data_IF_738489755431
#
_entry.id   IF_738489755431
#
_cell.length_a   1.000
_cell.length_b   1.000
_cell.length_c   1.000
_cell.angle_alpha   90.00
_cell.angle_beta   90.00
_cell.angle_gamma   90.00
#
_symmetry.space_group_name_H-M   'P 1'
#
loop_
_entity.id
_entity.type
_entity.pdbx_description
1 polymer ?
#
# COMPACT_ATOMS: atom_id res chain seq x y z
N UNK A 1 34.63 -4.69 -53.86
CA UNK A 1 35.85 -5.58 -53.79
C UNK A 1 36.43 -4.80 -51.76
N UNK A 2 36.29 -3.51 -51.82
CA UNK A 2 37.03 -2.89 -50.90
C UNK A 2 35.68 -3.05 -49.62
N UNK A 3 34.76 -2.55 -49.90
CA UNK A 3 34.09 -2.39 -48.66
C UNK A 3 32.83 -3.62 -47.91
N UNK A 4 33.01 -4.60 -48.55
CA UNK A 4 32.24 -5.97 -48.09
C UNK A 4 33.46 -6.88 -46.94
N UNK A 5 34.60 -6.03 -47.33
CA UNK A 5 35.46 -6.82 -46.24
C UNK A 5 35.73 -5.79 -45.19
N UNK A 6 35.69 -4.24 -45.22
CA UNK A 6 35.07 -3.33 -43.78
C UNK A 6 33.92 -3.75 -43.34
N UNK A 7 32.86 -4.21 -43.89
CA UNK A 7 31.70 -4.75 -43.49
C UNK A 7 31.74 -5.91 -42.13
N UNK A 8 32.58 -7.00 -43.04
CA UNK A 8 33.17 -8.09 -41.66
C UNK A 8 33.76 -7.55 -40.80
N UNK A 9 34.88 -7.02 -41.06
CA UNK A 9 35.59 -6.31 -39.68
C UNK A 9 35.24 -6.16 -38.64
N UNK A 10 34.31 -4.55 -39.23
CA UNK A 10 33.27 -4.07 -38.44
C UNK A 10 32.05 -5.36 -37.49
N UNK A 11 31.59 -6.23 -38.60
CA UNK A 11 31.24 -7.21 -37.63
C UNK A 11 31.71 -7.72 -36.64
N UNK A 12 32.89 -8.23 -36.80
CA UNK A 12 33.95 -9.08 -36.01
C UNK A 12 34.69 -8.58 -34.93
N UNK A 13 34.54 -7.02 -35.09
CA UNK A 13 34.55 -5.88 -34.03
C UNK A 13 33.52 -6.29 -32.87
N UNK A 14 32.76 -6.29 -33.55
CA UNK A 14 30.80 -6.10 -32.74
C UNK A 14 30.80 -7.12 -31.99
N UNK A 15 30.79 -8.29 -32.45
CA UNK A 15 30.99 -9.67 -31.98
C UNK A 15 32.13 -9.86 -31.03
N UNK A 16 33.39 -9.35 -30.84
CA UNK A 16 34.46 -9.34 -29.83
C UNK A 16 33.64 -8.56 -28.69
N UNK A 17 33.56 -7.39 -29.32
CA UNK A 17 32.99 -6.55 -28.07
C UNK A 17 31.39 -7.28 -27.17
N UNK A 18 30.61 -8.09 -27.90
CA UNK A 18 29.80 -8.64 -27.43
C UNK A 18 30.08 -10.16 -26.16
N UNK A 19 30.94 -10.88 -26.96
CA UNK A 19 31.73 -11.41 -26.51
C UNK A 19 32.44 -11.42 -25.22
N UNK A 20 33.28 -9.52 -24.69
CA UNK A 20 33.65 -9.55 -24.08
C UNK A 20 32.66 -8.90 -22.78
N UNK A 21 31.81 -8.46 -23.70
CA UNK A 21 30.41 -7.69 -22.67
C UNK A 21 29.96 -9.24 -21.49
N UNK A 22 30.00 -10.53 -21.89
CA UNK A 22 29.56 -11.57 -21.79
C UNK A 22 30.38 -12.03 -20.82
N UNK A 23 31.75 -11.66 -20.49
CA UNK A 23 32.89 -12.52 -19.38
C UNK A 23 33.10 -11.27 -18.70
N UNK A 24 31.74 -10.32 -18.28
CA UNK A 24 31.74 -9.76 -17.29
C UNK A 24 31.51 -9.92 -15.83
N UNK A 25 32.50 -10.01 -14.48
CA UNK A 25 32.12 -10.36 -13.40
C UNK A 25 31.21 -9.80 -13.07
N UNK A 26 29.64 -10.76 -13.03
CA UNK A 26 28.55 -10.10 -12.48
C UNK A 26 29.07 -9.99 -10.90
N UNK A 27 29.33 -8.43 -10.49
CA UNK A 27 29.51 -8.72 -8.62
C UNK A 27 28.22 -8.85 -7.87
N UNK A 28 27.83 -9.64 -7.49
CA UNK A 28 26.40 -10.42 -6.24
C UNK A 28 27.14 -9.32 -5.77
N UNK A 29 26.01 -8.74 -5.43
CA UNK A 29 25.83 -7.86 -3.98
C UNK A 29 25.54 -8.68 -2.80
N UNK A 30 26.34 -8.10 -2.02
CA UNK A 30 26.27 -9.17 -0.04
C UNK A 30 25.18 -9.03 -0.13
N UNK A 31 24.31 -10.26 0.34
CA UNK A 31 22.89 -10.09 0.58
C UNK A 31 22.78 -10.16 2.43
N UNK A 32 22.61 -8.75 2.42
CA UNK A 32 22.01 -8.69 3.45
C UNK A 32 20.89 -9.06 4.19
N UNK A 33 20.85 -9.54 5.55
CA UNK A 33 19.54 -9.34 6.18
C UNK A 33 19.05 -8.72 7.33
N UNK A 34 17.63 -8.31 7.53
CA UNK A 34 16.74 -7.46 8.32
C UNK A 34 16.88 -8.01 9.45
N UNK A 35 17.59 -7.34 10.68
CA UNK A 35 17.86 -7.99 11.66
C UNK A 35 16.73 -7.52 13.00
N UNK A 36 16.56 -5.93 12.44
CA UNK A 36 15.49 -5.28 13.18
C UNK A 36 14.97 -4.52 12.72
N UNK A 37 13.48 -4.01 13.03
CA UNK A 37 12.80 -2.73 12.36
C UNK A 37 12.14 -2.20 13.53
N UNK A 38 12.08 -0.74 13.36
CA UNK A 38 11.55 -0.22 14.51
C UNK A 38 10.21 0.80 13.81
N UNK A 39 9.45 1.38 14.61
CA UNK A 39 8.63 2.08 14.34
C UNK A 39 8.71 3.27 15.41
N UNK A 40 8.75 5.01 14.54
CA UNK A 40 8.69 6.18 15.76
C UNK A 40 8.19 7.26 15.27
N UNK A 41 6.89 8.08 16.11
CA UNK A 41 5.64 8.67 15.76
C UNK A 41 4.62 8.57 15.39
N UNK A 42 4.61 6.79 15.01
CA UNK A 42 3.05 6.11 15.32
C UNK A 42 1.97 6.21 16.90
N UNK A 43 1.87 7.33 17.21
CA UNK A 43 1.00 7.26 18.37
C UNK A 43 -0.71 6.75 18.50
N UNK A 44 -1.28 7.22 16.78
CA UNK A 44 -2.69 6.42 16.59
C UNK A 44 -2.54 4.75 16.49
N UNK A 45 -1.67 4.97 15.96
CA UNK A 45 -1.79 2.93 15.08
C UNK A 45 -0.56 2.04 16.02
N UNK A 46 -0.76 0.83 16.24
CA UNK A 46 0.12 0.11 17.06
C UNK A 46 1.11 -0.45 15.72
N UNK A 47 2.14 -0.34 16.81
CA UNK A 47 3.45 -0.71 15.51
C UNK A 47 3.11 -2.55 15.30
N UNK A 48 2.25 -3.30 16.03
CA UNK A 48 2.02 -4.79 15.03
C UNK A 48 1.00 -4.50 13.70
N UNK A 49 0.25 -3.61 13.81
CA UNK A 49 -0.74 -3.32 12.65
C UNK A 49 0.81 -2.91 11.77
N UNK A 50 1.48 -2.14 11.97
CA UNK A 50 2.28 -1.17 11.05
C UNK A 50 2.98 -2.50 10.31
N UNK A 51 3.55 -3.50 11.16
CA UNK A 51 4.19 -4.59 10.61
C UNK A 51 4.11 -5.38 10.06
N UNK A 52 2.13 -5.68 10.12
CA UNK A 52 1.65 -6.17 8.80
C UNK A 52 1.43 -6.28 7.83
N UNK A 53 1.34 -4.70 7.20
CA UNK A 53 1.88 -4.22 5.55
C UNK A 53 3.46 -4.59 5.65
N UNK A 54 4.08 -5.03 6.36
CA UNK A 54 6.10 -5.43 5.58
C UNK A 54 6.04 -7.05 4.95
N UNK A 55 5.95 -7.42 4.22
CA UNK A 55 6.60 -8.29 3.61
C UNK A 55 7.69 -9.01 3.26
N UNK A 56 8.94 -7.70 3.63
CA UNK A 56 10.15 -7.82 3.54
C UNK A 56 10.59 -8.77 5.26
N UNK A 57 9.80 -8.62 6.04
CA UNK A 57 9.81 -9.23 7.29
C UNK A 57 8.95 -10.21 7.35
N UNK A 58 9.51 -11.44 7.70
CA UNK A 58 8.32 -12.71 8.19
C UNK A 58 7.47 -12.24 9.22
N UNK A 59 6.42 -12.72 9.00
CA UNK A 59 5.02 -12.05 9.66
C UNK A 59 4.62 -12.96 10.78
N UNK A 60 6.04 -13.96 11.16
CA UNK A 60 5.13 -14.95 12.67
C UNK A 60 5.97 -14.99 13.52
N UNK A 61 5.31 -15.10 14.81
CA UNK A 61 5.81 -15.54 16.36
C UNK A 61 6.13 -17.25 15.93
N UNK A 62 5.56 -17.81 15.13
CA UNK A 62 6.02 -19.09 14.65
C UNK A 62 7.23 -19.14 14.07
N UNK A 63 8.36 -18.00 13.73
CA UNK A 63 9.49 -18.00 12.60
C UNK A 63 10.43 -17.61 13.80
N UNK A 64 10.01 -17.31 15.26
CA UNK A 64 10.70 -16.63 16.34
C UNK A 64 10.79 -18.51 17.02
N UNK A 65 9.84 -19.13 16.67
CA UNK A 65 9.85 -20.63 17.05
C UNK A 65 10.82 -21.59 16.02
N UNK A 66 10.98 -21.23 15.06
CA UNK A 66 11.56 -21.74 13.70
C UNK A 66 13.07 -20.86 13.78
N UNK A 67 13.81 -21.05 14.18
CA UNK A 67 15.35 -20.45 14.62
C UNK A 67 16.13 -20.88 13.78
N UNK A 68 15.77 -22.35 13.25
CA UNK A 68 16.91 -22.61 11.98
C UNK A 68 16.32 -22.36 10.51
N UNK A 69 15.45 -21.39 10.59
CA UNK A 69 14.71 -21.14 8.91
C UNK A 69 15.12 -19.56 8.91
N UNK A 70 16.20 -19.66 7.85
CA UNK A 70 17.52 -18.50 7.56
C UNK A 70 16.40 -17.23 7.26
N UNK A 71 16.24 -16.40 7.54
CA UNK A 71 15.10 -14.99 6.96
C UNK A 71 15.70 -14.87 4.96
N UNK A 72 14.62 -14.24 4.81
CA UNK A 72 15.36 -14.40 2.99
C UNK A 72 16.07 -12.83 3.28
N UNK A 73 17.18 -12.88 2.23
CA UNK A 73 18.00 -11.51 2.27
C UNK A 73 17.00 -10.33 1.66
N UNK A 74 17.58 -9.18 1.80
CA UNK A 74 17.13 -7.87 1.97
C UNK A 74 17.10 -7.40 0.87
N UNK A 75 15.40 -7.17 0.11
CA UNK A 75 15.56 -6.82 -1.37
C UNK A 75 15.17 -5.46 -1.00
N UNK A 76 16.03 -4.22 -2.24
CA UNK A 76 15.51 -3.09 -1.79
C UNK A 76 14.39 -2.53 -2.56
N UNK A 77 13.61 -3.41 -3.37
CA UNK A 77 12.55 -3.12 -3.94
C UNK A 77 11.08 -3.62 -3.41
N UNK A 78 11.40 -4.99 -2.49
CA UNK A 78 10.15 -5.21 -1.36
C UNK A 78 10.12 -4.48 -0.66
N UNK A 79 11.41 -3.96 -0.07
CA UNK A 79 10.89 -2.77 1.15
C UNK A 79 10.74 -1.59 0.73
N UNK A 80 11.14 -0.88 -0.64
CA UNK A 80 9.91 0.15 -1.17
C UNK A 80 8.85 -0.03 -1.41
N UNK A 81 8.60 -1.21 -1.84
CA UNK A 81 6.73 -1.69 -2.05
C UNK A 81 5.92 -1.43 -0.83
N UNK A 82 6.87 -2.16 0.58
CA UNK A 82 6.25 -1.86 1.74
C UNK A 82 5.94 -0.65 2.55
N UNK A 83 6.89 0.47 2.24
CA UNK A 83 7.12 1.37 2.81
C UNK A 83 5.58 2.27 2.04
N UNK A 84 5.43 2.19 0.77
CA UNK A 84 4.35 2.63 -0.37
C UNK A 84 2.93 1.18 0.67
N UNK A 85 2.91 0.47 1.14
CA UNK A 85 1.67 -0.20 1.54
C UNK A 85 1.41 0.74 2.56
N UNK A 86 2.39 0.73 3.80
CA UNK A 86 2.58 1.30 4.99
C UNK A 86 1.96 2.86 4.62
N UNK A 87 1.70 3.68 3.37
CA UNK A 87 1.44 5.08 3.16
C UNK A 87 -0.04 4.59 3.03
N UNK A 88 -0.54 3.80 2.11
CA UNK A 88 -1.52 3.65 1.75
C UNK A 88 -2.50 2.98 2.77
N UNK A 89 -1.62 2.42 4.07
CA UNK A 89 -2.18 2.23 5.36
C UNK A 89 -2.77 3.19 6.04
N UNK A 90 -1.59 3.99 6.17
CA UNK A 90 -2.52 5.30 6.66
C UNK A 90 -3.31 6.44 6.21
N UNK A 91 -3.36 5.96 4.70
CA UNK A 91 -4.18 6.59 3.79
C UNK A 91 -6.01 6.20 4.46
N UNK A 92 -5.44 4.86 4.40
CA UNK A 92 -7.00 4.20 4.70
C UNK A 92 -6.98 4.56 5.81
N UNK A 93 -6.97 4.73 6.81
CA UNK A 93 -6.54 5.06 8.23
C UNK A 93 -7.32 6.67 8.59
N UNK A 94 -7.55 7.12 7.57
CA UNK A 94 -7.64 8.78 7.69
C UNK A 94 -6.77 10.06 7.80
N UNK A 95 -5.35 9.51 7.40
CA UNK A 95 -4.35 10.29 7.59
C UNK A 95 -3.74 9.94 6.59
N UNK A 96 -4.40 11.46 5.71
CA UNK A 96 -4.24 12.18 4.52
C UNK A 96 -2.72 12.63 4.41
N UNK A 97 -2.16 13.17 5.09
CA UNK A 97 -0.99 13.66 5.24
C UNK A 97 -0.08 13.61 6.10
N UNK A 98 -0.29 11.90 5.90
CA UNK A 98 1.27 11.59 6.87
C UNK A 98 2.33 11.66 6.14
N UNK A 99 3.48 11.67 6.68
CA UNK A 99 5.02 11.87 5.96
C UNK A 99 5.39 10.89 6.70
N UNK A 100 6.03 9.66 5.98
CA UNK A 100 6.79 8.63 6.54
C UNK A 100 8.23 8.63 5.38
N UNK A 101 9.43 8.64 6.72
CA UNK A 101 10.79 8.53 6.29
C UNK A 101 11.48 7.30 7.05
N UNK A 102 12.38 6.57 6.28
CA UNK A 102 13.27 5.59 7.18
C UNK A 102 14.61 6.15 6.88
N UNK A 103 15.20 5.27 7.79
CA UNK A 103 17.13 5.14 8.13
C UNK A 103 17.14 3.43 7.34
N UNK A 104 18.30 2.96 7.44
CA UNK A 104 18.67 1.98 7.11
C UNK A 104 20.20 1.71 7.57
N UNK A 105 20.33 1.09 8.61
CA UNK A 105 21.89 1.26 9.53
C UNK A 105 22.28 -0.17 8.89
N UNK A 106 23.43 -0.43 8.39
CA UNK A 106 24.08 -1.63 7.50
C UNK A 106 24.96 -1.59 8.76
N UNK A 107 24.77 -2.90 9.49
CA UNK A 107 26.09 -3.48 10.06
C UNK A 107 26.75 -3.99 9.32
N UNK A 108 27.92 -3.55 8.38
CA UNK A 108 28.76 -4.56 7.53
C UNK A 108 29.84 -6.21 8.33
N UNK A 109 29.90 -5.95 9.50
CA UNK A 109 30.12 -7.03 10.04
C UNK A 109 29.56 -8.48 10.02
N UNK A 110 28.20 -7.90 10.51
CA UNK A 110 27.32 -9.51 10.29
C UNK A 110 26.46 -9.85 9.34
N UNK A 111 26.32 -8.98 8.12
CA UNK A 111 25.51 -8.71 7.09
C UNK A 111 24.02 -8.51 7.39
N UNK A 112 23.95 -7.61 8.17
CA UNK A 112 22.67 -7.25 8.97
C UNK A 112 22.04 -5.80 8.77
N UNK A 113 21.12 -5.33 8.83
CA UNK A 113 20.49 -4.26 8.57
C UNK A 113 19.35 -4.07 9.56
N UNK A 114 19.43 -2.85 10.66
CA UNK A 114 18.08 -2.34 10.89
C UNK A 114 17.72 -1.33 10.47
N UNK A 115 16.57 -1.46 10.46
CA UNK A 115 15.62 -0.56 9.75
C UNK A 115 14.24 0.26 11.11
N UNK A 116 14.65 1.84 10.49
CA UNK A 116 13.74 2.90 11.79
C UNK A 116 13.24 3.27 10.65
N UNK A 117 11.59 3.67 10.80
CA UNK A 117 11.05 4.21 9.95
C UNK A 117 10.41 5.26 11.23
N UNK A 118 10.46 5.77 11.01
CA UNK A 118 9.87 8.02 11.06
C UNK A 118 8.49 7.83 10.52
N UNK A 119 7.61 8.19 11.19
CA UNK A 119 5.92 8.54 10.69
C UNK A 119 5.65 9.88 11.49
N UNK A 120 5.32 10.87 10.67
CA UNK A 120 4.71 11.84 11.03
C UNK A 120 2.91 11.86 10.58
N UNK A 121 2.41 11.38 11.37
CA UNK A 121 0.83 10.66 11.12
C UNK A 121 -0.17 11.97 10.60
N UNK A 122 0.25 13.44 11.20
CA UNK A 122 -0.33 14.60 11.01
C UNK A 122 -1.83 14.42 11.28
N UNK A 123 -2.59 15.33 11.22
CA UNK A 123 -4.03 15.25 11.63
C UNK A 123 -5.09 14.15 10.88
N UNK A 124 -6.02 13.86 11.26
CA UNK A 124 -6.66 12.61 10.42
C UNK A 124 -7.78 13.02 10.07
N UNK A 125 -8.53 13.03 9.25
CA UNK A 125 -10.00 13.52 8.46
C UNK A 125 -10.88 12.63 9.27
N UNK A 126 -11.71 13.56 9.80
CA UNK A 126 -13.24 13.18 10.14
C UNK A 126 -14.38 13.10 9.43
N UNK A 127 -15.44 12.12 9.66
CA UNK A 127 -16.48 12.24 8.89
C UNK A 127 -17.53 13.39 9.30
N UNK A 128 -18.08 14.60 8.42
CA UNK A 128 -18.71 15.76 8.51
C UNK A 128 -20.57 14.68 8.66
N UNK A 129 -20.39 15.09 7.74
CA UNK A 129 -22.36 14.15 7.45
C UNK A 129 -22.06 12.83 6.77
N UNK A 130 -23.19 12.21 7.06
CA UNK A 130 -23.58 11.29 5.90
C UNK A 130 -25.08 11.52 5.35
N UNK A 131 -24.92 11.53 3.56
CA UNK A 131 -26.13 12.02 3.21
C UNK A 131 -26.53 11.08 1.98
N UNK A 132 -27.42 10.39 1.77
CA UNK A 132 -28.28 9.34 0.87
C UNK A 132 -28.46 10.32 -0.18
N UNK A 133 -28.87 10.26 -1.45
CA UNK A 133 -29.04 10.68 -2.52
C UNK A 133 -29.66 9.74 -3.22
N UNK A 134 -31.14 9.66 -3.99
CA UNK A 134 -31.66 8.77 -4.59
C UNK A 134 -32.96 9.41 -5.21
N UNK A 135 -33.15 8.50 -6.15
CA UNK A 135 -34.45 8.75 -7.18
C UNK A 135 -36.05 7.81 -5.76
N UNK A 136 -36.71 8.68 -5.64
CA UNK A 136 -37.31 8.24 -4.97
C UNK A 136 -39.09 7.80 -5.43
N UNK A 137 -38.83 6.46 -5.73
CA UNK A 137 -40.37 6.03 -6.25
C UNK A 137 -40.97 5.01 -5.03
N UNK A 138 -41.72 5.54 -4.19
CA UNK A 138 -42.39 4.88 -3.37
C UNK A 138 -42.28 3.94 -2.68
N UNK A 139 -40.90 2.97 -2.23
CA UNK A 139 -40.83 2.58 -1.43
C UNK A 139 -39.45 2.43 -0.43
N UNK A 140 -39.59 3.80 -0.41
CA UNK A 140 -37.69 3.88 -0.02
C UNK A 140 -37.54 4.30 1.45
N UNK A 141 -38.75 5.17 2.42
CA UNK A 141 -38.58 5.74 3.54
C UNK A 141 -38.43 4.62 4.37
N UNK A 142 -39.23 4.04 4.56
CA UNK A 142 -38.80 2.62 5.59
C UNK A 142 -37.29 1.84 5.36
N UNK A 143 -36.87 1.93 4.27
CA UNK A 143 -35.46 1.38 3.82
C UNK A 143 -34.80 2.29 4.01
N UNK A 144 -34.73 3.61 3.88
CA UNK A 144 -33.69 4.55 3.68
C UNK A 144 -33.73 4.42 5.74
N UNK A 145 -34.55 4.15 6.87
CA UNK A 145 -34.30 4.47 8.10
C UNK A 145 -33.64 3.19 8.86
N UNK A 146 -34.18 2.04 7.96
CA UNK A 146 -33.08 0.55 8.59
C UNK A 146 -31.94 0.92 8.21
N UNK A 147 -31.68 1.35 6.78
CA UNK A 147 -30.42 1.47 6.31
C UNK A 147 -29.63 2.69 7.67
N UNK A 148 -30.22 3.63 7.68
CA UNK A 148 -29.43 4.27 8.72
C UNK A 148 -29.17 3.91 10.14
N UNK A 149 -30.17 3.08 10.50
CA UNK A 149 -29.87 2.51 11.87
C UNK A 149 -27.98 1.55 11.81
N UNK A 150 -28.26 0.74 10.56
CA UNK A 150 -27.12 -0.08 10.14
C UNK A 150 -25.55 0.40 9.82
N UNK A 151 -25.77 1.42 9.14
CA UNK A 151 -24.74 2.41 8.98
C UNK A 151 -23.49 2.25 10.09
N UNK A 152 -22.25 1.57 9.38
CA UNK A 152 -21.22 1.94 10.52
C UNK A 152 -20.87 3.26 10.64
N UNK A 153 -20.87 4.11 9.74
CA UNK A 153 -20.29 5.45 9.62
C UNK A 153 -21.30 6.56 10.30
N UNK A 154 -20.89 6.94 11.43
CA UNK A 154 -20.91 7.98 12.49
C UNK A 154 -20.26 9.31 12.08
N UNK A 155 -21.50 10.04 12.22
CA UNK A 155 -20.68 11.84 12.35
C UNK A 155 -19.82 11.71 13.43
N UNK A 156 -18.39 12.62 12.62
CA UNK A 156 -17.48 13.35 14.00
C UNK A 156 -16.64 12.20 14.25
N UNK A 157 -16.75 10.80 13.87
CA UNK A 157 -15.55 9.65 13.68
C UNK A 157 -14.27 10.03 12.67
N UNK A 158 -13.17 9.46 13.51
CA UNK A 158 -12.44 8.87 12.43
C UNK A 158 -12.38 8.51 10.78
N UNK A 159 -12.19 9.20 9.46
CA UNK A 159 -12.78 8.70 8.55
C UNK A 159 -11.97 7.15 8.20
N UNK A 160 -12.34 5.91 8.10
CA UNK A 160 -11.71 4.73 7.83
C UNK A 160 -12.33 4.42 6.06
N UNK A 161 -11.35 4.22 5.51
CA UNK A 161 -11.50 3.73 3.83
C UNK A 161 -13.13 2.25 4.44
N UNK A 162 -12.10 1.26 4.99
CA UNK A 162 -13.30 -0.09 5.15
C UNK A 162 -14.41 0.15 5.61
N UNK A 163 -14.65 1.35 6.16
CA UNK A 163 -16.31 1.68 6.81
C UNK A 163 -17.16 2.17 5.60
N UNK A 164 -16.55 3.20 4.88
CA UNK A 164 -16.61 3.44 3.68
C UNK A 164 -17.39 2.68 2.14
N UNK A 165 -16.07 1.21 2.55
CA UNK A 165 -16.57 -0.01 1.15
C UNK A 165 -17.56 -0.49 1.88
N UNK A 166 -17.99 -1.08 3.40
CA UNK A 166 -18.54 -1.48 3.81
C UNK A 166 -20.24 -0.98 3.69
N UNK A 167 -20.91 0.48 3.72
CA UNK A 167 -21.69 1.13 3.42
C UNK A 167 -21.92 0.89 2.19
N UNK A 168 -20.83 1.09 0.99
CA UNK A 168 -21.29 1.03 -0.07
C UNK A 168 -21.75 -0.80 -0.68
N UNK A 169 -21.03 -1.68 -0.18
CA UNK A 169 -21.72 -3.05 -0.04
C UNK A 169 -22.60 -3.24 -0.14
N UNK A 170 -23.42 -2.80 1.25
CA UNK A 170 -24.47 -2.77 1.71
C UNK A 170 -25.59 -2.26 1.22
N UNK A 171 -25.38 -1.02 0.06
CA UNK A 171 -26.00 -0.18 -0.61
C UNK A 171 -26.41 -1.30 -1.57
N UNK A 172 -25.42 -1.92 -2.17
CA UNK A 172 -25.72 -3.05 -3.15
C UNK A 172 -26.34 -3.99 -2.85
N UNK A 173 -26.11 -4.70 -1.70
CA UNK A 173 -26.85 -5.55 -1.48
C UNK A 173 -28.54 -5.50 -1.31
N UNK A 174 -28.87 -4.45 -1.07
CA UNK A 174 -30.17 -3.86 -0.86
C UNK A 174 -30.88 -3.43 -2.05
N UNK A 175 -30.44 -3.88 -3.39
CA UNK A 175 -30.97 -3.52 -4.53
C UNK A 175 -31.57 -4.94 -5.49
N UNK A 176 -32.47 -4.50 -6.10
CA UNK A 176 -32.71 -6.17 -6.61
C UNK A 176 -32.27 -5.96 -7.74
N UNK A 177 -31.60 -7.73 -8.73
CA UNK A 177 -30.65 -7.88 -9.65
C UNK A 177 -31.28 -6.99 -11.18
N UNK A 178 -32.39 -6.82 -11.19
CA UNK A 178 -32.75 -6.28 -12.60
C UNK A 178 -32.74 -4.62 -12.45
N UNK A 179 -32.20 -3.89 -11.46
CA UNK A 179 -31.97 -2.32 -11.15
C UNK A 179 -30.36 -2.34 -11.41
N UNK A 180 -29.64 -3.33 -11.37
CA UNK A 180 -27.70 -3.24 -11.30
C UNK A 180 -27.83 -2.80 -12.73
N UNK A 181 -27.77 -3.03 -13.77
CA UNK A 181 -27.49 -2.77 -15.07
C UNK A 181 -28.49 -1.31 -15.31
N UNK A 182 -29.18 -0.55 -15.14
CA UNK A 182 -29.60 0.37 -14.99
C UNK A 182 -29.01 1.25 -14.35
N UNK A 183 -28.42 0.97 -13.09
CA UNK A 183 -27.91 1.92 -11.99
C UNK A 183 -25.96 2.43 -12.26
N UNK A 184 -25.79 2.87 -13.26
CA UNK A 184 -24.40 3.71 -13.07
C UNK A 184 -24.52 4.87 -12.50
N UNK A 185 -26.07 5.03 -12.06
CA UNK A 185 -26.37 6.46 -11.55
C UNK A 185 -26.45 6.43 -9.54
N UNK A 186 -26.47 5.28 -9.20
CA UNK A 186 -26.50 5.85 -7.78
C UNK A 186 -25.29 5.84 -7.61
N UNK A 187 -24.39 7.08 -7.60
CA UNK A 187 -23.45 7.57 -6.68
C UNK A 187 -24.00 7.86 -5.35
N UNK A 188 -23.46 6.89 -3.97
CA UNK A 188 -23.34 7.25 -2.96
C UNK A 188 -21.87 7.86 -2.25
N UNK A 189 -22.51 9.25 -2.85
CA UNK A 189 -21.70 10.81 -2.08
C UNK A 189 -21.62 10.79 -0.97
N UNK A 190 -20.23 10.54 -0.64
CA UNK A 190 -20.61 10.56 0.77
C UNK A 190 -19.76 12.25 0.91
N UNK A 191 -20.72 13.31 1.52
CA UNK A 191 -19.86 14.45 1.85
C UNK A 191 -18.60 14.63 2.70
N UNK A 192 -17.26 13.63 2.63
CA UNK A 192 -16.52 13.88 3.91
C UNK A 192 -15.85 15.28 3.36
N UNK A 193 -15.54 16.02 5.08
CA UNK A 193 -15.02 17.47 5.11
C UNK A 193 -14.50 17.98 3.78
N UNK A 194 -15.33 18.75 3.10
CA UNK A 194 -14.44 19.46 1.78
C UNK A 194 -13.35 20.18 1.84
N UNK A 195 -13.06 20.94 3.11
CA UNK A 195 -12.01 21.89 3.41
C UNK A 195 -10.71 21.55 3.79
N UNK A 196 -10.93 19.76 4.15
CA UNK A 196 -9.50 19.33 3.88
C UNK A 196 -8.96 18.05 3.02
N UNK A 197 -9.80 18.21 2.00
CA UNK A 197 -9.82 17.01 0.77
C UNK A 197 -8.72 17.38 -0.41
N UNK A 198 -7.91 19.10 -0.32
CA UNK A 198 -7.81 19.51 -1.49
C UNK A 198 -6.05 19.76 -1.15
N UNK A 199 -5.20 18.97 -1.03
CA UNK A 199 -3.90 19.15 -1.43
C UNK A 199 -3.42 18.10 -2.28
#
# INVERSE_FOLDING_TARGET
MNRERVMHRKLQFILYIILMILELPVFAQKAYRIHDLNFSGNNTLQNEELLEQFNTIPRDKLNRLLFWKKNPPFLQDVFKNDIQRLKSYYIRNGFLNAHINYVLDTLKSKDQINIHVFIDEKEFVMVDSVKFYGSLDSLSYAMIDSVQNDIPLKPKQRFRMRMFLKVKIYCYSILPMPVILLYSLITCYLSIDRKRMLV
#
